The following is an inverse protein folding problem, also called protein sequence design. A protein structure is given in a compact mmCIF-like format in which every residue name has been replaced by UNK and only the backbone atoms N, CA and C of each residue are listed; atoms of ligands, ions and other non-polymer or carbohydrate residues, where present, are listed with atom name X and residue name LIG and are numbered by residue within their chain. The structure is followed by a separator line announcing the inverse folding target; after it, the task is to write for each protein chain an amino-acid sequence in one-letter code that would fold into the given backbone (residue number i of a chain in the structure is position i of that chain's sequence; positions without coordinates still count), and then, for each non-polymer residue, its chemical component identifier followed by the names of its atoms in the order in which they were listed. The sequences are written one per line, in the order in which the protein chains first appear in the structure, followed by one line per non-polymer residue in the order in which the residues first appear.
data_IF_025893416017
#
_entry.id   IF_025893416017
#
_cell.length_a   1.000
_cell.length_b   1.000
_cell.length_c   1.000
_cell.angle_alpha   90.00
_cell.angle_beta   90.00
_cell.angle_gamma   90.00
#
_symmetry.space_group_name_H-M   'P 1'
#
loop_
_entity.id
_entity.type
_entity.pdbx_description
1 polymer ?
#
# COMPACT_ATOMS: atom_id res chain seq x y z
N UNK A 1 -4.60 73.02 8.21
CA UNK A 1 -3.65 71.70 7.41
C UNK A 1 -3.17 71.19 8.77
N UNK A 2 -3.46 69.91 9.03
CA UNK A 2 -2.94 68.87 9.99
C UNK A 2 -3.85 67.12 9.60
N UNK A 3 -3.41 66.40 8.84
CA UNK A 3 -3.79 65.42 8.07
C UNK A 3 -3.51 64.28 9.26
N UNK A 4 -4.56 63.35 9.44
CA UNK A 4 -4.21 61.83 9.54
C UNK A 4 -2.97 61.20 9.41
N UNK A 5 -2.85 60.09 10.14
CA UNK A 5 -1.90 58.96 9.57
C UNK A 5 -2.77 58.00 9.89
N UNK A 6 -2.78 56.95 8.79
CA UNK A 6 -3.95 55.55 9.04
C UNK A 6 -2.44 54.90 8.45
N UNK A 7 -2.54 53.50 9.18
CA UNK A 7 -2.60 52.27 8.28
C UNK A 7 -1.40 51.20 8.15
N UNK A 8 -1.72 50.12 7.83
CA UNK A 8 -1.16 48.79 7.46
C UNK A 8 0.33 48.83 7.77
N UNK A 9 0.92 47.76 8.01
CA UNK A 9 0.44 45.99 8.03
C UNK A 9 1.70 45.22 7.92
N UNK A 10 1.95 43.77 8.67
CA UNK A 10 2.62 42.55 8.69
C UNK A 10 4.00 42.55 9.03
N UNK A 11 4.54 41.51 9.79
CA UNK A 11 6.01 41.02 10.37
C UNK A 11 6.06 40.46 9.06
N UNK A 12 7.14 40.32 7.97
CA UNK A 12 7.95 38.85 8.11
C UNK A 12 9.41 38.57 8.12
N UNK A 13 9.75 38.07 9.08
CA UNK A 13 10.91 37.53 8.64
C UNK A 13 11.21 36.07 9.74
N UNK A 14 10.93 34.94 9.23
CA UNK A 14 11.41 33.68 9.85
C UNK A 14 12.85 33.68 9.24
N UNK A 15 14.50 34.15 9.71
CA UNK A 15 15.59 33.12 9.18
C UNK A 15 15.93 32.80 10.73
N UNK A 16 16.21 31.40 10.49
CA UNK A 16 17.42 30.92 10.78
C UNK A 16 17.46 29.66 11.03
N UNK A 17 18.64 28.51 10.26
CA UNK A 17 18.60 27.34 10.14
C UNK A 17 19.50 27.31 8.97
N UNK A 18 20.56 28.16 8.68
CA UNK A 18 21.38 27.87 7.42
C UNK A 18 22.41 26.64 7.62
N UNK A 19 22.73 26.00 6.56
CA UNK A 19 24.06 25.30 6.69
C UNK A 19 24.34 25.54 5.17
N UNK A 20 25.42 26.56 5.40
CA UNK A 20 26.13 27.28 3.84
C UNK A 20 27.63 26.16 3.39
N UNK A 21 26.93 25.40 2.28
CA UNK A 21 28.69 25.23 2.10
C UNK A 21 28.50 24.80 0.60
N UNK A 22 29.14 25.71 -0.47
CA UNK A 22 29.79 25.25 -1.68
C UNK A 22 28.74 25.14 -3.13
N UNK A 23 29.44 26.59 -3.66
CA UNK A 23 29.14 26.76 -5.06
C UNK A 23 27.72 26.90 -5.91
N UNK A 24 27.73 28.59 -6.55
CA UNK A 24 26.95 28.77 -7.12
C UNK A 24 26.59 27.88 -8.18
N UNK A 25 25.86 26.80 -8.13
CA UNK A 25 24.46 25.82 -8.52
C UNK A 25 23.74 27.25 -9.25
N UNK A 26 23.85 27.36 -10.34
CA UNK A 26 22.38 27.66 -11.64
C UNK A 26 21.48 26.97 -11.11
N UNK A 27 20.55 27.00 -10.14
CA UNK A 27 19.48 26.46 -10.20
C UNK A 27 18.79 26.84 -11.00
N UNK A 28 18.72 26.26 -12.51
CA UNK A 28 17.90 25.84 -13.67
C UNK A 28 17.20 25.27 -12.62
N UNK A 29 15.82 24.95 -12.54
CA UNK A 29 15.19 24.55 -12.03
C UNK A 29 14.62 23.10 -13.24
N UNK A 30 15.12 22.59 -13.29
CA UNK A 30 15.26 21.31 -14.10
C UNK A 30 13.81 20.16 -13.63
N UNK A 31 12.91 20.32 -14.13
CA UNK A 31 12.18 19.67 -14.19
C UNK A 31 12.08 18.33 -13.62
N UNK A 32 12.22 17.45 -12.76
CA UNK A 32 12.35 16.44 -12.14
C UNK A 32 11.87 15.42 -13.53
N UNK A 33 12.51 14.71 -14.13
CA UNK A 33 12.52 13.79 -14.78
C UNK A 33 12.58 12.80 -14.37
N UNK A 34 10.93 11.81 -14.12
CA UNK A 34 10.73 10.95 -13.59
C UNK A 34 11.17 9.92 -14.72
N UNK A 35 11.15 10.01 -15.89
CA UNK A 35 11.54 8.63 -16.79
C UNK A 35 12.96 8.54 -16.88
N UNK A 36 13.37 9.54 -16.62
CA UNK A 36 15.11 9.67 -16.78
C UNK A 36 16.15 8.79 -15.26
N UNK A 37 14.66 9.08 -14.25
CA UNK A 37 15.09 8.63 -13.31
C UNK A 37 14.66 7.40 -12.74
N UNK A 38 13.62 6.85 -13.70
CA UNK A 38 13.41 5.39 -13.40
C UNK A 38 13.77 4.64 -14.68
N UNK A 39 14.85 4.95 -15.88
CA UNK A 39 15.53 4.93 -16.71
C UNK A 39 17.15 4.23 -15.80
N UNK A 40 17.56 4.86 -14.74
CA UNK A 40 18.75 4.99 -13.86
C UNK A 40 18.46 3.47 -13.29
N UNK A 41 16.84 3.38 -12.55
CA UNK A 41 16.79 1.94 -11.62
C UNK A 41 16.66 1.10 -12.63
N UNK A 42 16.48 1.29 -13.59
CA UNK A 42 16.40 0.04 -14.95
C UNK A 42 18.28 0.17 -15.07
N UNK A 43 19.13 0.48 -15.03
CA UNK A 43 20.08 0.32 -14.87
C UNK A 43 21.05 -0.25 -13.81
N UNK A 44 19.89 -0.94 -12.68
CA UNK A 44 20.41 -0.69 -11.15
C UNK A 44 21.00 0.06 -10.37
N UNK A 45 21.22 1.56 -11.02
CA UNK A 45 22.07 2.79 -9.87
C UNK A 45 21.06 2.82 -9.02
N UNK A 46 21.67 2.98 -7.78
CA UNK A 46 21.00 3.57 -6.42
C UNK A 46 20.69 4.49 -6.25
N UNK A 47 21.69 5.87 -6.93
CA UNK A 47 21.37 6.98 -7.06
C UNK A 47 19.66 7.25 -7.68
N UNK A 48 19.64 6.79 -8.56
CA UNK A 48 18.41 6.71 -8.96
C UNK A 48 17.61 6.16 -8.49
N UNK A 49 17.87 5.42 -7.51
CA UNK A 49 16.76 4.84 -7.14
C UNK A 49 16.46 5.54 -5.83
N UNK A 50 17.46 6.17 -5.03
CA UNK A 50 17.20 7.21 -4.19
C UNK A 50 16.73 8.62 -4.28
N UNK A 51 16.42 8.74 -5.53
CA UNK A 51 15.86 10.02 -6.12
C UNK A 51 14.28 9.66 -6.29
N UNK A 52 14.33 8.75 -6.58
CA UNK A 52 13.10 8.26 -7.42
C UNK A 52 11.92 8.37 -5.69
N UNK A 53 12.92 7.51 -4.59
CA UNK A 53 12.28 7.18 -3.20
C UNK A 53 12.09 8.96 -2.64
N UNK A 54 12.81 9.81 -2.63
CA UNK A 54 12.81 10.84 -1.89
C UNK A 54 11.32 11.58 -2.46
N UNK A 55 11.33 11.48 -3.84
CA UNK A 55 10.12 12.45 -4.39
C UNK A 55 9.38 11.58 -4.25
N UNK A 56 8.79 10.06 -3.99
CA UNK A 56 7.61 9.96 -3.75
C UNK A 56 7.32 8.86 -2.82
N UNK A 57 8.10 9.45 -1.78
CA UNK A 57 8.07 8.55 -0.26
C UNK A 57 7.23 8.57 0.78
N UNK A 58 7.02 9.99 0.48
CA UNK A 58 5.92 10.31 1.79
C UNK A 58 4.13 9.87 0.54
N UNK A 59 4.26 9.98 -0.99
CA UNK A 59 2.67 9.72 -1.30
C UNK A 59 2.76 7.86 -1.21
N UNK A 60 4.08 7.20 -1.35
CA UNK A 60 3.29 5.77 -1.16
C UNK A 60 3.61 5.40 -0.15
N UNK A 61 4.04 6.11 1.36
CA UNK A 61 4.04 6.05 2.69
C UNK A 61 2.70 5.76 3.21
N UNK A 62 1.91 7.52 3.07
CA UNK A 62 0.59 8.10 2.83
C UNK A 62 -0.43 6.63 2.46
N UNK A 63 0.17 5.93 1.15
CA UNK A 63 -1.07 5.70 0.32
C UNK A 63 -0.98 4.38 1.04
N UNK A 64 -0.60 3.63 1.73
CA UNK A 64 -0.45 2.40 2.41
C UNK A 64 -0.47 2.44 3.79
N UNK A 65 0.04 3.50 4.27
CA UNK A 65 -0.44 3.45 6.09
C UNK A 65 -2.01 3.91 6.32
N UNK A 66 -2.99 4.84 5.15
CA UNK A 66 -4.08 5.00 5.37
C UNK A 66 -4.87 3.34 4.73
N UNK A 67 -4.58 2.62 4.69
CA UNK A 67 -4.96 0.94 4.33
C UNK A 67 -4.42 -0.01 5.49
N UNK A 68 -3.24 0.23 5.78
CA UNK A 68 -3.06 -1.13 6.36
C UNK A 68 -2.57 -0.36 8.19
N UNK A 69 -1.96 0.82 7.91
CA UNK A 69 -1.65 1.99 9.47
C UNK A 69 -0.40 1.03 9.29
N UNK A 70 0.08 2.13 10.69
CA UNK A 70 1.77 1.87 10.91
C UNK A 70 2.53 0.79 11.35
N UNK A 71 1.48 -0.45 11.76
CA UNK A 71 1.70 -1.58 12.81
C UNK A 71 3.05 -2.46 11.07
N UNK A 72 3.36 -3.68 12.12
CA UNK A 72 4.12 -4.33 11.22
C UNK A 72 3.67 -4.52 9.88
N UNK A 73 2.02 -4.78 9.64
CA UNK A 73 1.89 -4.92 8.00
C UNK A 73 1.71 -3.95 7.17
N UNK A 74 1.69 -2.76 7.72
CA UNK A 74 2.33 -1.41 6.62
C UNK A 74 3.47 -1.18 6.87
N UNK A 75 3.84 -1.23 7.54
CA UNK A 75 5.81 -1.72 7.43
C UNK A 75 6.10 -2.56 6.45
N UNK A 76 5.69 -3.72 6.44
CA UNK A 76 6.11 -4.97 5.06
C UNK A 76 5.41 -4.45 4.06
N UNK A 77 4.44 -3.78 4.21
CA UNK A 77 3.94 -3.41 2.69
C UNK A 77 4.53 -2.28 2.01
N UNK A 78 5.34 -1.29 2.74
CA UNK A 78 6.18 -0.61 2.12
C UNK A 78 6.91 -0.66 1.84
N UNK A 79 7.93 -1.81 2.71
CA UNK A 79 9.37 -2.11 2.29
C UNK A 79 8.92 -3.17 0.72
N UNK A 80 7.84 -4.20 0.62
CA UNK A 80 7.61 -4.99 -0.20
C UNK A 80 7.26 -4.14 -1.76
N UNK A 81 6.68 -2.83 -1.02
CA UNK A 81 6.35 -2.13 -2.54
C UNK A 81 7.53 -1.42 -3.07
N UNK A 82 8.90 -1.07 -2.51
CA UNK A 82 10.14 -0.55 -2.60
C UNK A 82 10.90 -1.48 -3.20
N UNK A 83 10.86 -2.77 -2.68
CA UNK A 83 11.59 -4.27 -3.23
C UNK A 83 11.17 -4.20 -4.61
N UNK A 84 9.67 -4.40 -4.77
CA UNK A 84 8.99 -4.72 -6.01
C UNK A 84 9.56 -3.61 -6.91
N UNK A 85 9.43 -2.82 -7.21
CA UNK A 85 10.41 -1.62 -7.90
C UNK A 85 11.59 -1.70 -8.79
N UNK A 86 12.42 -2.39 -7.47
CA UNK A 86 13.76 -3.14 -7.77
C UNK A 86 14.16 -4.07 -8.18
N UNK A 87 13.25 -4.85 -7.99
CA UNK A 87 13.28 -6.33 -8.53
C UNK A 87 12.71 -6.35 -9.71
N UNK A 88 11.43 -5.44 -10.22
CA UNK A 88 10.58 -5.45 -11.51
C UNK A 88 11.75 -4.97 -12.76
N UNK A 89 12.73 -3.94 -12.12
CA UNK A 89 13.50 -3.71 -13.00
C UNK A 89 14.43 -4.69 -13.82
N UNK A 90 14.72 -5.40 -13.25
CA UNK A 90 15.66 -6.69 -13.57
C UNK A 90 15.03 -7.36 -14.85
N UNK A 91 13.63 -7.58 -15.22
CA UNK A 91 13.04 -7.88 -15.72
C UNK A 91 12.34 -7.11 -17.18
N UNK A 92 11.85 -5.95 -16.36
CA UNK A 92 10.93 -4.86 -17.76
C UNK A 92 12.49 -4.37 -17.97
N UNK A 93 11.97 -3.84 -19.23
CA UNK A 93 12.81 -2.59 -19.58
C UNK A 93 12.71 -1.35 -20.34
N UNK A 94 11.47 -0.90 -19.89
CA UNK A 94 10.56 0.77 -20.26
C UNK A 94 10.16 0.82 -18.99
N UNK A 95 10.63 2.60 -18.49
CA UNK A 95 10.09 3.39 -17.87
C UNK A 95 9.24 3.32 -17.28
N UNK A 96 8.28 3.02 -18.33
CA UNK A 96 6.81 3.29 -18.57
C UNK A 96 6.23 2.35 -17.91
N UNK A 97 7.05 1.10 -18.22
CA UNK A 97 6.08 -0.28 -18.01
C UNK A 97 6.63 -0.41 -16.34
N UNK A 98 7.76 -0.22 -16.17
CA UNK A 98 7.98 -0.54 -14.63
C UNK A 98 7.35 0.52 -13.56
N UNK A 99 7.25 1.71 -13.99
CA UNK A 99 6.11 2.62 -13.32
C UNK A 99 4.91 2.25 -13.56
N UNK A 100 4.45 1.50 -14.53
CA UNK A 100 2.81 0.74 -14.35
C UNK A 100 2.99 -0.43 -13.51
N UNK A 101 3.75 -1.13 -13.32
CA UNK A 101 4.34 -2.15 -13.03
C UNK A 101 4.19 -1.99 -11.00
N UNK A 102 4.75 -1.11 -11.25
CA UNK A 102 4.85 -0.46 -9.55
C UNK A 102 3.97 -0.38 -8.73
N UNK A 103 2.82 0.79 -9.64
CA UNK A 103 1.61 1.64 -9.34
C UNK A 103 0.54 0.01 -9.75
N UNK A 104 0.67 -0.84 -10.28
CA UNK A 104 0.01 -2.04 -10.01
C UNK A 104 0.06 -3.10 -9.07
N UNK A 105 0.98 -2.85 -8.54
CA UNK A 105 1.77 -3.82 -6.96
C UNK A 105 1.21 -2.86 -6.24
N UNK A 106 1.74 -1.60 -5.86
CA UNK A 106 0.56 -0.72 -5.27
C UNK A 106 -0.65 -0.92 -4.95
N UNK A 107 -1.75 -0.58 -6.44
CA UNK A 107 -2.93 -1.07 -6.32
C UNK A 107 -3.21 -2.71 -5.89
N UNK A 108 -2.57 -3.58 -5.94
CA UNK A 108 -2.51 -5.60 -5.66
C UNK A 108 -2.43 -5.70 -4.61
N UNK A 109 -1.72 -4.95 -3.61
CA UNK A 109 -1.24 -5.52 -2.02
C UNK A 109 -2.20 -4.94 -1.02
N UNK A 110 -3.31 -4.15 -1.77
CA UNK A 110 -4.69 -4.06 -1.14
C UNK A 110 -5.61 -5.02 -1.13
N UNK A 111 -4.55 -6.72 -1.82
CA UNK A 111 -6.07 -7.57 -1.78
C UNK A 111 -5.82 -8.50 -1.27
N UNK A 112 -4.67 -8.84 0.12
CA UNK A 112 -4.27 -9.56 0.73
C UNK A 112 -3.95 -9.41 1.96
N UNK A 113 -4.83 -9.36 2.74
CA UNK A 113 -4.77 -9.37 4.22
C UNK A 113 -5.44 -10.73 4.82
N UNK A 114 -4.16 -11.81 4.90
CA UNK A 114 -4.35 -13.42 5.57
C UNK A 114 -4.93 -12.64 7.05
N UNK A 115 -5.38 -13.02 7.25
CA UNK A 115 -6.25 -12.96 8.34
C UNK A 115 -7.04 -11.28 8.81
N UNK A 116 -8.22 -11.01 8.55
CA UNK A 116 -8.83 -10.38 8.81
C UNK A 116 -9.16 -10.35 10.73
N UNK A 117 -8.38 -9.15 11.51
CA UNK A 117 -9.26 -8.24 13.09
C UNK A 117 -9.17 -6.99 12.89
N UNK A 118 -10.10 -7.03 13.56
CA UNK A 118 -10.38 -5.29 13.80
C UNK A 118 -9.34 -5.32 14.48
N UNK A 119 -8.21 -5.47 14.61
CA UNK A 119 -7.62 -4.58 16.06
C UNK A 119 -7.22 -3.15 15.71
N UNK A 120 -8.15 -2.38 16.85
CA UNK A 120 -8.31 -1.03 16.84
C UNK A 120 -6.97 -0.93 17.02
N UNK A 121 -6.85 0.42 15.79
CA UNK A 121 -5.49 0.93 15.05
C UNK A 121 -4.71 1.99 15.87
N UNK A 122 -3.84 1.73 17.09
CA UNK A 122 -3.18 2.77 17.62
C UNK A 122 -2.81 3.63 16.51
N UNK A 123 -3.39 4.39 16.27
CA UNK A 123 -3.42 5.76 15.42
C UNK A 123 -2.50 6.57 16.36
N UNK A 124 -0.74 6.35 15.48
CA UNK A 124 -0.13 7.12 16.30
C UNK A 124 0.04 8.41 16.05
N UNK A 125 -1.60 9.21 15.54
CA UNK A 125 -1.99 10.54 15.51
C UNK A 125 -3.37 11.08 15.98
N UNK A 126 -3.13 11.10 17.65
CA UNK A 126 -4.62 11.19 17.76
C UNK A 126 -4.19 12.10 19.36
N UNK A 127 -3.66 13.50 19.28
CA UNK A 127 -3.52 13.75 20.45
C UNK A 127 -5.03 14.23 20.40
N UNK A 128 -5.91 13.82 21.89
CA UNK A 128 -7.26 13.29 22.57
C UNK A 128 -8.05 15.02 22.24
N UNK A 129 -7.27 16.09 21.69
CA UNK A 129 -7.45 17.23 21.69
C UNK A 129 -8.95 17.45 20.29
N UNK A 130 -9.30 16.84 19.80
CA UNK A 130 -9.48 17.02 18.35
C UNK A 130 -11.06 17.86 17.81
N UNK A 131 -11.70 17.70 19.36
CA UNK A 131 -12.91 18.28 19.94
C UNK A 131 -12.66 19.60 20.45
N UNK A 132 -11.54 20.24 20.19
CA UNK A 132 -11.58 21.37 20.90
C UNK A 132 -10.28 22.21 19.39
N UNK A 133 -10.03 21.84 18.79
CA UNK A 133 -9.57 22.60 17.56
C UNK A 133 -9.46 22.54 16.13
N UNK A 134 -10.82 21.67 16.26
CA UNK A 134 -11.45 22.34 14.32
C UNK A 134 -10.37 21.28 13.53
N UNK A 135 -9.70 20.32 13.42
CA UNK A 135 -8.99 19.62 12.84
C UNK A 135 -9.53 18.80 11.95
N UNK A 136 -10.60 19.15 11.12
CA UNK A 136 -11.17 18.80 9.93
C UNK A 136 -10.75 17.44 9.31
N UNK A 137 -9.26 17.76 9.04
CA UNK A 137 -8.70 16.90 8.38
C UNK A 137 -8.33 15.76 8.88
N UNK A 138 -8.91 15.19 10.10
CA UNK A 138 -8.45 13.82 10.70
C UNK A 138 -9.91 13.37 10.65
N UNK A 139 -11.09 14.26 11.17
CA UNK A 139 -12.46 13.87 10.95
C UNK A 139 -12.48 13.43 9.66
N UNK A 140 -12.09 13.84 8.18
CA UNK A 140 -12.07 12.98 6.83
C UNK A 140 -11.29 12.04 7.41
N UNK A 141 -10.14 11.94 7.90
CA UNK A 141 -9.64 10.38 7.74
C UNK A 141 -10.62 8.98 8.23
N UNK A 142 -11.04 9.83 9.86
CA UNK A 142 -11.83 8.72 10.02
C UNK A 142 -13.21 8.20 9.25
N UNK A 143 -13.70 8.87 8.41
CA UNK A 143 -14.48 9.08 7.73
C UNK A 143 -13.98 8.20 6.09
N UNK A 144 -12.96 8.34 5.80
CA UNK A 144 -12.21 7.57 4.94
C UNK A 144 -12.03 6.26 5.34
N UNK A 145 -11.63 5.78 6.59
CA UNK A 145 -11.67 4.58 7.07
C UNK A 145 -12.90 3.54 6.62
N UNK A 146 -14.27 4.37 6.76
CA UNK A 146 -15.44 3.67 6.33
C UNK A 146 -15.89 3.11 4.97
N UNK A 147 -14.94 3.79 4.08
CA UNK A 147 -14.84 3.56 2.24
C UNK A 147 -15.17 1.94 2.31
N UNK A 148 -15.24 1.52 1.44
CA UNK A 148 -15.33 0.11 0.28
C UNK A 148 -13.66 0.22 -0.17
N UNK A 149 -13.43 -0.76 0.08
CA UNK A 149 -11.77 -1.10 -0.32
C UNK A 149 -11.40 -0.60 -1.92
N UNK A 150 -12.56 -0.95 -2.69
CA UNK A 150 -12.36 -0.30 -3.97
C UNK A 150 -12.20 0.99 -4.19
N UNK A 151 -13.53 1.67 -3.31
CA UNK A 151 -13.60 3.29 -3.06
C UNK A 151 -12.41 3.95 -2.45
N UNK A 152 -11.63 3.60 -1.75
CA UNK A 152 -10.59 3.59 -1.09
C UNK A 152 -9.27 3.44 -1.97
N UNK A 153 -9.39 2.74 -2.93
CA UNK A 153 -8.07 2.57 -3.68
C UNK A 153 -7.91 3.29 -4.98
N UNK A 154 -9.42 3.55 -5.22
CA UNK A 154 -9.49 4.58 -6.78
C UNK A 154 -9.26 6.29 -5.66
N UNK A 155 -9.87 6.50 -4.73
CA UNK A 155 -9.72 7.76 -4.42
C UNK A 155 -7.62 7.88 -3.97
N UNK A 156 -7.27 6.97 -3.12
CA UNK A 156 -6.18 7.02 -3.09
C UNK A 156 -5.19 7.44 -4.05
N UNK A 157 -5.25 6.49 -5.21
CA UNK A 157 -4.75 6.66 -6.56
C UNK A 157 -4.92 8.07 -7.38
N UNK A 158 -5.81 8.63 -6.95
CA UNK A 158 -6.43 10.06 -8.22
C UNK A 158 -5.47 11.24 -6.72
N UNK A 159 -6.14 11.05 -5.44
CA UNK A 159 -5.63 12.22 -4.66
C UNK A 159 -3.87 12.13 -3.99
N UNK A 160 -3.60 11.11 -3.33
CA UNK A 160 -2.31 10.53 -3.16
C UNK A 160 -1.17 10.37 -4.15
N UNK A 161 -1.43 9.42 -5.14
CA UNK A 161 -0.56 9.71 -5.95
C UNK A 161 -0.52 10.37 -6.90
N UNK A 162 -1.86 10.90 -7.60
CA UNK A 162 -1.88 12.41 -8.48
C UNK A 162 -2.23 11.61 -10.08
N UNK A 163 -2.78 10.39 -10.65
CA UNK A 163 -2.74 9.92 -11.61
C UNK A 163 -4.02 10.23 -12.12
N UNK A 164 -4.42 10.09 -13.29
CA UNK A 164 -5.66 10.17 -14.00
C UNK A 164 -6.31 9.27 -14.15
N UNK A 165 -7.93 9.41 -14.15
CA UNK A 165 -8.76 8.02 -14.24
C UNK A 165 -8.43 6.94 -14.98
N UNK A 166 -8.26 7.57 -16.36
CA UNK A 166 -7.44 6.32 -17.37
C UNK A 166 -6.51 5.63 -17.28
N UNK A 167 -5.51 6.15 -16.02
CA UNK A 167 -4.53 5.80 -15.61
C UNK A 167 -4.81 4.73 -14.41
N UNK A 168 -5.44 4.71 -13.61
CA UNK A 168 -6.25 4.53 -12.94
C UNK A 168 -6.40 2.82 -13.27
N UNK A 169 -7.45 3.40 -14.50
CA UNK A 169 -7.98 2.17 -15.20
C UNK A 169 -7.38 1.09 -15.52
N UNK A 170 -6.04 1.56 -16.32
CA UNK A 170 -5.09 0.73 -16.91
C UNK A 170 -4.01 0.20 -16.10
N UNK A 171 -4.02 1.28 -14.84
CA UNK A 171 -3.13 0.45 -13.63
C UNK A 171 -3.54 -0.82 -12.94
N UNK A 172 -5.42 -0.59 -12.69
CA UNK A 172 -6.07 -1.60 -11.88
C UNK A 172 -6.36 -2.83 -13.23
N UNK A 173 -6.29 -2.57 -13.93
CA UNK A 173 -7.45 -3.52 -15.02
C UNK A 173 -8.68 -3.54 -14.78
N UNK A 174 -9.36 -2.39 -14.97
CA UNK A 174 -10.62 -1.91 -14.37
C UNK A 174 -11.15 -0.94 -15.58
N UNK A 175 -12.67 -1.21 -15.94
CA UNK A 175 -13.46 -0.28 -17.23
C UNK A 175 -12.90 1.28 -16.54
N UNK A 176 -12.67 2.13 -17.20
CA UNK A 176 -12.58 3.56 -16.62
C UNK A 176 -14.16 3.95 -16.34
N UNK A 177 -14.95 3.70 -16.29
CA UNK A 177 -16.82 4.01 -15.72
C UNK A 177 -16.37 3.17 -14.69
N UNK A 178 -16.25 2.39 -14.09
CA UNK A 178 -16.41 1.90 -13.02
C UNK A 178 -14.53 2.80 -11.89
N UNK A 179 -13.77 3.20 -12.16
CA UNK A 179 -13.44 4.28 -11.75
C UNK A 179 -14.20 5.75 -11.55
N UNK A 180 -14.84 6.07 -12.39
CA UNK A 180 -14.98 7.39 -12.32
C UNK A 180 -16.60 7.19 -11.61
N UNK A 181 -17.07 6.14 -11.72
CA UNK A 181 -18.30 6.23 -10.93
C UNK A 181 -17.75 5.78 -9.65
N UNK A 182 -16.67 5.19 -9.17
CA UNK A 182 -16.26 4.72 -7.75
C UNK A 182 -15.82 5.77 -7.15
N UNK A 183 -15.36 7.25 -7.71
CA UNK A 183 -14.32 8.13 -7.26
C UNK A 183 -15.63 8.98 -6.83
N UNK A 184 -16.54 8.88 -7.57
CA UNK A 184 -17.68 9.89 -7.25
C UNK A 184 -18.52 9.79 -6.17
N UNK A 185 -18.45 8.41 -5.88
CA UNK A 185 -19.48 7.07 -5.00
C UNK A 185 -18.41 8.04 -3.43
N UNK A 186 -17.40 7.80 -3.24
CA UNK A 186 -16.33 8.04 -2.71
C UNK A 186 -16.42 9.48 -1.65
N UNK A 187 -16.49 10.27 -3.04
CA UNK A 187 -16.10 11.48 -2.22
C UNK A 187 -17.48 12.30 -2.50
N UNK A 188 -19.02 11.63 -2.73
CA UNK A 188 -20.18 11.80 -1.96
C UNK A 188 -20.68 11.52 -0.70
N UNK A 189 -19.78 10.57 -0.66
CA UNK A 189 -20.06 9.72 0.75
C UNK A 189 -19.17 10.48 2.07
N UNK A 190 -17.75 11.12 1.14
CA UNK A 190 -16.79 11.68 2.23
C UNK A 190 -17.43 13.18 2.35
N UNK A 191 -18.15 13.71 1.67
CA UNK A 191 -18.86 15.22 1.85
C UNK A 191 -19.86 15.18 2.54
N UNK A 192 -20.66 13.92 2.39
CA UNK A 192 -22.01 14.01 3.38
C UNK A 192 -21.75 14.00 5.00
N UNK A 193 -20.59 12.94 4.90
CA UNK A 193 -20.36 12.46 6.00
C UNK A 193 -19.36 13.67 6.92
N UNK A 194 -18.66 14.74 5.69
CA UNK A 194 -18.29 15.73 6.54
C UNK A 194 -18.98 16.78 6.83
N UNK A 195 -20.64 16.73 6.64
CA UNK A 195 -21.24 17.58 6.34
C UNK A 195 -21.84 17.24 7.56
N UNK A 196 -22.53 16.34 7.80
CA UNK A 196 -23.22 15.66 9.10
C UNK A 196 -22.24 15.87 10.47
N UNK A 197 -21.10 15.63 10.22
CA UNK A 197 -19.86 16.07 11.30
C UNK A 197 -20.56 17.47 11.42
N UNK A 198 -20.27 18.19 10.98
CA UNK A 198 -20.77 19.85 11.16
C UNK A 198 -19.51 20.72 10.33
N UNK A 199 -18.83 19.96 9.41
CA UNK A 199 -17.84 20.74 8.64
C UNK A 199 -18.08 22.00 8.19
N UNK A 200 -17.71 23.17 8.01
CA UNK A 200 -18.10 24.65 7.44
C UNK A 200 -18.11 23.95 6.29
N UNK A 201 -19.11 24.40 5.42
CA UNK A 201 -19.35 24.34 3.75
C UNK A 201 -17.95 25.18 3.15
N UNK A 202 -17.84 26.24 3.38
CA UNK A 202 -16.38 26.42 3.05
C UNK A 202 -15.12 26.01 2.99
N UNK A 203 -15.19 24.57 3.44
CA UNK A 203 -14.08 23.78 3.49
C UNK A 203 -14.31 22.37 2.21
N UNK A 204 -13.27 22.95 1.03
CA UNK A 204 -13.38 22.01 0.29
C UNK A 204 -13.01 20.41 0.66
N UNK A 205 -13.23 19.21 0.07
CA UNK A 205 -12.64 17.86 -0.03
C UNK A 205 -11.34 17.72 -0.05
N UNK A 206 -11.16 18.22 -0.89
CA UNK A 206 -9.48 18.17 -1.66
C UNK A 206 -8.67 19.03 -0.75
N UNK A 207 -8.82 20.39 0.19
CA UNK A 207 -8.45 21.10 0.78
C UNK A 207 -8.13 20.35 2.37
N UNK A 208 -9.26 19.91 2.57
CA UNK A 208 -8.98 19.02 3.98
C UNK A 208 -8.33 17.68 3.90
N UNK A 209 -7.92 16.82 2.55
CA UNK A 209 -7.31 16.13 1.97
C UNK A 209 -6.27 16.51 2.09
N UNK A 210 -5.64 17.54 1.84
CA UNK A 210 -4.24 18.27 1.47
C UNK A 210 -3.73 18.46 2.39
N UNK A 211 -4.70 19.18 3.87
CA UNK A 211 -3.94 19.35 5.07
C UNK A 211 -3.45 17.83 5.77
N UNK A 212 -4.25 16.94 5.50
CA UNK A 212 -3.63 15.34 6.00
C UNK A 212 -2.50 14.95 5.48
N UNK A 213 -1.99 15.59 4.37
CA UNK A 213 -0.78 15.14 3.74
C UNK A 213 0.86 15.45 4.62
N UNK A 214 0.68 16.20 5.97
CA UNK A 214 1.61 16.25 6.90
C UNK A 214 2.29 15.25 7.36
N UNK A 215 2.06 13.99 7.28
CA UNK A 215 2.69 12.59 7.98
C UNK A 215 3.50 12.34 6.44
N UNK A 216 4.53 11.55 7.21
CA UNK A 216 6.19 11.09 6.74
C UNK A 216 6.20 9.78 7.25
N UNK A 217 7.11 8.65 6.75
CA UNK A 217 7.78 8.12 6.78
C UNK A 217 8.18 8.14 8.09
N UNK A 218 8.69 7.12 9.24
CA UNK A 218 10.04 7.19 10.15
C UNK A 218 11.26 7.46 9.41
N UNK A 219 12.12 8.07 9.99
CA UNK A 219 13.48 8.39 9.52
C UNK A 219 13.87 6.42 9.50
N UNK A 220 13.88 5.65 10.47
CA UNK A 220 14.19 4.55 10.39
C UNK A 220 13.76 3.79 9.16
N UNK A 221 12.78 3.73 8.93
CA UNK A 221 12.03 3.06 7.67
C UNK A 221 13.28 4.17 6.24
N UNK A 222 13.08 5.38 6.38
CA UNK A 222 14.21 5.42 5.29
C UNK A 222 15.60 4.77 5.10
N UNK A 223 15.65 4.28 5.97
CA UNK A 223 17.48 4.01 6.07
C UNK A 223 17.32 2.94 6.03
N UNK A 224 16.31 1.72 6.06
CA UNK A 224 15.97 0.58 5.78
C UNK A 224 16.06 0.26 4.85
N UNK A 225 15.10 1.37 3.85
CA UNK A 225 14.83 1.23 2.61
C UNK A 225 15.81 1.29 1.64
N UNK A 226 16.59 2.67 1.72
CA UNK A 226 18.10 2.92 0.91
C UNK A 226 19.20 1.93 1.30
N UNK A 227 19.28 1.47 2.49
CA UNK A 227 20.33 0.37 2.28
C UNK A 227 19.89 -1.14 2.02
N UNK A 228 18.74 -1.01 2.08
CA UNK A 228 18.43 -3.00 1.22
C UNK A 228 18.48 -2.75 -0.29
N UNK A 229 18.47 -1.53 -1.28
CA UNK A 229 18.71 -1.45 -2.28
C UNK A 229 19.57 -2.78 -2.89
N UNK A 230 20.74 -2.99 -2.29
CA UNK A 230 21.91 -3.91 -3.29
C UNK A 230 21.55 -5.04 -2.34
N UNK A 231 21.03 -5.08 -1.09
CA UNK A 231 20.47 -6.60 -1.02
C UNK A 231 19.70 -7.05 -1.94
N UNK A 232 18.31 -6.36 -2.37
CA UNK A 232 17.69 -6.86 -3.04
C UNK A 232 17.37 -7.29 -4.43
N UNK A 233 18.69 -6.50 -5.41
CA UNK A 233 19.47 -6.91 -6.53
C UNK A 233 20.12 -8.46 -6.19
N UNK A 234 20.70 -8.61 -5.17
CA UNK A 234 21.62 -9.99 -5.10
C UNK A 234 20.70 -11.16 -4.53
N UNK A 235 19.68 -10.87 -3.83
CA UNK A 235 18.73 -11.65 -3.65
C UNK A 235 17.95 -12.79 -4.69
N UNK A 236 17.93 -11.66 -5.92
CA UNK A 236 17.24 -12.14 -6.99
C UNK A 236 18.39 -12.43 -8.47
N UNK A 237 19.53 -12.33 -7.82
CA UNK A 237 20.75 -12.59 -8.74
C UNK A 237 21.23 -14.65 -7.98
N UNK A 238 20.87 -14.55 -7.04
CA UNK A 238 21.03 -15.84 -6.58
C UNK A 238 19.77 -17.01 -7.19
N UNK A 239 19.93 -17.69 -7.75
CA UNK A 239 19.14 -19.05 -7.98
C UNK A 239 19.10 -19.55 -6.53
N UNK A 240 18.16 -19.85 -5.80
CA UNK A 240 17.38 -20.91 -4.94
C UNK A 240 18.18 -21.90 -5.72
N UNK A 241 19.74 -22.53 -4.58
CA UNK A 241 20.03 -23.49 -5.70
C UNK A 241 19.37 -24.84 -5.25
N UNK A 242 18.96 -25.82 -5.99
CA UNK A 242 17.94 -26.66 -6.24
C UNK A 242 18.32 -27.07 -4.46
N UNK A 243 17.82 -26.99 -3.85
CA UNK A 243 17.35 -28.14 -2.55
C UNK A 243 17.97 -29.70 -3.42
N UNK A 244 19.45 -30.08 -2.57
CA UNK A 244 20.03 -31.53 -3.23
C UNK A 244 18.68 -32.55 -2.68
N UNK A 245 18.53 -33.12 -3.69
CA UNK A 245 17.40 -34.42 -3.13
C UNK A 245 18.19 -35.22 -2.21
N UNK A 246 17.67 -35.63 -1.18
CA UNK A 246 18.18 -36.23 0.11
C UNK A 246 19.18 -37.66 -0.54
N UNK A 247 20.06 -37.71 -0.49
CA UNK A 247 21.01 -38.72 -0.99
C UNK A 247 20.24 -40.32 -0.46
N UNK A 248 19.89 -40.87 -1.57
CA UNK A 248 19.40 -42.31 -1.44
C UNK A 248 20.60 -43.09 -0.39
N UNK A 249 20.66 -42.85 1.08
CA UNK A 249 21.49 -43.97 1.98
C UNK A 249 20.99 -45.15 1.51
N UNK A 250 21.65 -46.23 0.87
CA UNK A 250 21.30 -47.36 0.79
C UNK A 250 21.65 -48.16 1.77
N UNK A 251 20.90 -47.80 2.95
CA UNK A 251 20.83 -48.53 4.39
C UNK A 251 20.80 -50.45 3.94
N UNK A 252 21.87 -51.17 3.75
CA UNK A 252 22.16 -52.75 3.85
C UNK A 252 22.57 -52.79 5.41
N UNK A 253 21.54 -53.86 5.50
CA UNK A 253 21.36 -54.51 6.88
C UNK A 253 22.13 -54.34 8.08
N UNK A 254 21.01 -54.46 9.15
CA UNK A 254 21.02 -54.88 10.03
C UNK A 254 21.68 -54.39 11.54
N UNK A 255 20.31 -53.92 12.53
CA UNK A 255 19.77 -54.36 13.71
C UNK A 255 18.37 -54.14 13.71
N UNK A 256 17.65 -55.32 13.80
CA UNK A 256 16.34 -55.93 14.57
C UNK A 256 15.94 -55.29 15.48
N UNK A 257 14.30 -55.04 15.11
CA UNK A 257 13.38 -54.85 16.47
C UNK A 257 13.23 -53.29 16.40
N UNK A 258 11.82 -52.71 16.91
CA UNK A 258 11.18 -51.62 17.49
C UNK A 258 10.93 -51.02 17.18
N UNK A 259 10.19 -50.45 15.62
CA UNK A 259 9.32 -49.62 15.53
C UNK A 259 7.86 -49.38 14.85
N UNK A 260 7.90 -50.45 13.65
CA UNK A 260 6.91 -50.81 13.39
C UNK A 260 5.48 -51.44 14.10
N UNK A 261 5.30 -50.62 14.88
CA UNK A 261 4.14 -51.10 15.94
C UNK A 261 3.32 -49.56 16.44
N UNK A 262 3.54 -48.19 15.07
CA UNK A 262 2.72 -47.14 15.71
C UNK A 262 1.28 -47.07 14.36
N UNK A 263 2.21 -47.23 12.93
CA UNK A 263 1.68 -46.82 12.01
C UNK A 263 0.16 -47.81 11.59
N UNK A 264 0.11 -49.08 12.33
CA UNK A 264 -0.96 -49.60 12.00
C UNK A 264 -2.48 -49.27 12.76
N UNK A 265 -1.94 -48.55 14.07
CA UNK A 265 -3.23 -48.05 14.77
C UNK A 265 -3.78 -46.84 14.77
N UNK A 266 -3.43 -46.12 13.43
CA UNK A 266 -4.48 -44.95 13.48
C UNK A 266 -5.32 -45.43 11.97
N UNK A 267 -5.02 -46.50 11.16
CA UNK A 267 -5.75 -46.70 9.88
C UNK A 267 -6.67 -47.50 10.23
N UNK A 268 -6.93 -48.22 11.43
CA UNK A 268 -8.01 -49.14 11.69
C UNK A 268 -9.67 -48.49 12.54
N UNK A 269 -9.55 -47.08 12.83
CA UNK A 269 -11.06 -46.45 13.09
C UNK A 269 -11.49 -45.17 12.02
N UNK A 270 -11.48 -45.64 10.38
CA UNK A 270 -12.65 -45.26 9.96
C UNK A 270 -12.89 -46.47 8.54
N UNK A 271 -13.54 -47.30 8.74
CA UNK A 271 -13.88 -47.68 8.18
C UNK A 271 -15.19 -48.47 9.06
N UNK A 272 -16.32 -48.50 8.66
CA UNK A 272 -17.75 -49.14 9.01
C UNK A 272 -18.61 -48.09 9.13
N UNK A 273 -19.25 -47.65 8.71
CA UNK A 273 -20.65 -46.96 9.11
C UNK A 273 -21.74 -47.36 7.66
N UNK A 274 -22.18 -47.68 6.79
CA UNK A 274 -23.44 -47.78 6.47
C UNK A 274 -24.01 -47.16 5.22
N UNK A 275 -23.40 -48.55 4.13
CA UNK A 275 -24.33 -48.43 2.71
C UNK A 275 -25.85 -48.72 3.31
N UNK A 276 -26.79 -48.01 3.22
CA UNK A 276 -28.01 -48.89 3.07
C UNK A 276 -28.55 -47.52 1.85
N UNK A 277 -29.26 -48.43 0.77
CA UNK A 277 -29.78 -48.08 -0.59
C UNK A 277 -31.60 -48.05 -0.08
N UNK A 278 -31.98 -46.88 -0.56
CA UNK A 278 -33.46 -46.93 -0.72
C UNK A 278 -33.91 -46.36 -1.85
N UNK A 279 -34.19 -46.94 -2.99
CA UNK A 279 -35.12 -46.86 -4.76
C UNK A 279 -35.87 -46.01 -4.62
N UNK A 280 -36.18 -45.35 -5.79
CA UNK A 280 -37.30 -44.46 -6.38
C UNK A 280 -38.92 -45.34 -5.99
N UNK A 281 -39.79 -44.46 -5.95
CA UNK A 281 -41.01 -45.11 -6.02
C UNK A 281 -41.85 -44.11 -6.94
N UNK A 282 -41.85 -44.83 -8.32
CA UNK A 282 -43.08 -43.52 -8.71
C UNK A 282 -44.47 -43.68 -8.78
N UNK A 283 -45.30 -42.80 -9.27
CA UNK A 283 -46.64 -42.95 -9.11
C UNK A 283 -47.45 -44.23 -9.80
N UNK A 284 -48.68 -44.58 -9.69
CA UNK A 284 -49.83 -45.19 -10.39
C UNK A 284 -50.82 -44.63 -9.85
N UNK A 285 -51.65 -44.31 -11.03
CA UNK A 285 -53.02 -44.01 -10.49
C UNK A 285 -54.58 -44.75 -11.43
N UNK A 286 -55.44 -45.29 -10.49
CA UNK A 286 -56.26 -45.59 -10.74
C UNK A 286 -57.31 -45.03 -9.97
N UNK A 287 -58.08 -44.59 -10.08
CA UNK A 287 -59.98 -44.75 -10.44
C UNK A 287 -61.40 -44.38 -9.40
N UNK A 288 -61.95 -43.54 -9.79
CA UNK A 288 -63.42 -43.82 -9.15
C UNK A 288 -63.73 -44.23 -8.31
#
# INVERSE_FOLDING_TARGET
MSAWQGILHIPATYLRGGFLLGANAEVRSRRFDTDAVLEKILQHDKEGFTSFYERYRGRVYRFIVRQYGTGEYGKAAYYSAWRHLVVSGLTIKTPKDLKRSFYSYLGKSVQNPGISQGTDMPSNYLPRDIEEDGNWSLVLMEHFKQLSVEKKRYFLFKHEIGISETAISRTLNVSRKDVEKGLREAESELREAMEDSGCPKKRSLERLYRESRVVKPPASWDQEIIDSFNMWLRQTEQPSQPEEAPVKSDASTGIAGKLGHFKDQVRSRFSNLGKRTHQKGNRVRKLS
#
